data_IF_053532796474
#
_entry.id   IF_053532796474
#
_cell.length_a   1.000
_cell.length_b   1.000
_cell.length_c   1.000
_cell.angle_alpha   90.00
_cell.angle_beta   90.00
_cell.angle_gamma   90.00
#
_symmetry.space_group_name_H-M   'P 1'
#
loop_
_entity.id
_entity.type
_entity.pdbx_description
1 polymer ?
#
# COMPACT_ATOMS: atom_id res chain seq x y z
N UNK A 1 1.38 10.40 20.22
CA UNK A 1 0.82 9.62 21.61
C UNK A 1 -0.77 10.19 21.53
N UNK A 2 -1.46 9.14 21.81
CA UNK A 2 -2.81 8.70 21.60
C UNK A 2 -3.86 8.79 20.50
N UNK A 3 -2.73 7.98 19.51
CA UNK A 3 -3.35 7.60 18.32
C UNK A 3 -4.10 6.39 18.49
N UNK A 4 -5.44 6.04 17.78
CA UNK A 4 -5.60 4.59 17.88
C UNK A 4 -5.46 4.26 16.88
N UNK A 5 -5.25 4.59 15.65
CA UNK A 5 -4.35 3.77 14.61
C UNK A 5 -3.42 4.99 13.69
N UNK A 6 -2.15 3.92 12.46
CA UNK A 6 -1.63 5.12 11.91
C UNK A 6 -1.61 4.96 10.77
N UNK A 7 -1.46 4.98 9.65
CA UNK A 7 -1.53 5.10 8.00
C UNK A 7 0.00 5.58 7.66
N UNK A 8 0.27 4.66 6.72
CA UNK A 8 1.47 4.99 6.13
C UNK A 8 1.71 4.25 4.90
N UNK A 9 1.82 4.87 3.33
CA UNK A 9 2.60 5.91 3.56
C UNK A 9 2.05 7.05 2.80
N UNK A 10 2.33 8.42 2.74
CA UNK A 10 1.86 9.10 1.87
C UNK A 10 3.04 9.26 0.76
N UNK A 11 2.53 9.87 -0.60
CA UNK A 11 3.45 9.85 -1.92
C UNK A 11 4.80 10.37 -1.07
N UNK A 12 5.81 9.53 -2.13
CA UNK A 12 7.45 10.34 -1.89
C UNK A 12 7.51 11.77 -3.03
N UNK A 13 8.50 12.64 -2.50
CA UNK A 13 8.86 13.80 -3.48
C UNK A 13 9.47 13.25 -4.33
N UNK A 14 9.02 13.52 -5.34
CA UNK A 14 9.99 13.48 -6.66
C UNK A 14 9.79 14.52 -7.41
N UNK A 15 10.27 14.57 -9.09
CA UNK A 15 10.48 15.26 -10.07
C UNK A 15 10.17 15.18 -11.01
N UNK A 16 9.77 15.71 -12.16
CA UNK A 16 9.63 15.07 -13.50
C UNK A 16 10.26 16.30 -14.51
N UNK A 17 11.17 16.49 -15.44
CA UNK A 17 11.70 17.53 -16.56
C UNK A 17 11.09 17.21 -17.94
N UNK A 18 10.84 18.15 -17.92
CA UNK A 18 10.61 18.17 -20.15
C UNK A 18 12.10 18.48 -20.46
N UNK A 19 12.89 17.71 -21.04
CA UNK A 19 14.04 17.88 -21.31
C UNK A 19 13.88 19.00 -22.97
N UNK A 20 13.44 18.76 -23.58
CA UNK A 20 12.92 19.78 -24.82
C UNK A 20 12.70 20.82 -24.53
N UNK A 21 11.82 21.35 -24.02
CA UNK A 21 11.09 22.85 -22.87
C UNK A 21 12.48 23.30 -22.04
N UNK A 22 13.16 22.60 -21.18
CA UNK A 22 14.23 22.54 -20.74
C UNK A 22 13.47 23.16 -18.84
N UNK A 23 12.25 22.48 -18.71
CA UNK A 23 11.14 23.19 -17.52
C UNK A 23 10.50 21.72 -16.53
N UNK A 24 10.35 22.41 -15.71
CA UNK A 24 9.95 20.99 -14.72
C UNK A 24 8.55 20.87 -15.79
N UNK A 25 8.03 19.81 -15.32
CA UNK A 25 6.99 19.46 -16.20
C UNK A 25 5.67 20.03 -15.20
N UNK A 26 5.73 19.63 -13.89
CA UNK A 26 4.84 20.24 -13.13
C UNK A 26 5.21 21.55 -12.34
N UNK A 27 3.87 22.50 -12.18
CA UNK A 27 3.80 23.95 -12.50
C UNK A 27 4.58 24.08 -10.31
N UNK A 28 4.36 23.08 -9.67
CA UNK A 28 5.16 23.71 -8.43
C UNK A 28 6.49 22.61 -8.21
N UNK A 29 7.05 22.61 -9.20
CA UNK A 29 8.38 22.10 -9.60
C UNK A 29 8.41 20.74 -8.91
N UNK A 30 8.33 20.31 -8.14
CA UNK A 30 8.49 19.09 -7.01
C UNK A 30 6.76 18.20 -6.81
N UNK A 31 6.43 16.84 -6.78
CA UNK A 31 5.39 16.24 -6.37
C UNK A 31 5.50 14.99 -5.86
N UNK A 32 4.76 14.65 -5.56
CA UNK A 32 3.75 13.06 -4.69
C UNK A 32 4.20 12.63 -5.90
N UNK A 33 4.90 10.80 -5.79
CA UNK A 33 5.01 10.07 -6.70
C UNK A 33 3.97 9.16 -5.94
N UNK A 34 3.82 8.78 -6.67
CA UNK A 34 2.64 7.02 -6.33
C UNK A 34 2.42 6.38 -7.30
N UNK A 35 2.15 4.82 -6.93
CA UNK A 35 1.94 4.22 -8.02
C UNK A 35 2.40 2.68 -7.40
N UNK A 36 3.14 2.26 -8.91
CA UNK A 36 3.93 0.67 -8.57
C UNK A 36 4.63 0.44 -8.15
N UNK A 37 5.31 1.66 -8.42
CA UNK A 37 7.26 2.05 -8.28
C UNK A 37 7.57 2.07 -6.54
N UNK A 38 6.48 3.11 -5.89
CA UNK A 38 6.81 3.09 -4.59
C UNK A 38 6.39 2.10 -3.19
N UNK A 39 5.83 0.75 -4.10
CA UNK A 39 5.04 -0.67 -3.40
C UNK A 39 6.49 -0.99 -2.20
N UNK A 40 7.71 -1.27 -2.87
CA UNK A 40 8.36 -1.76 -1.87
C UNK A 40 9.29 -0.69 -0.51
N UNK A 41 9.10 0.60 -0.74
CA UNK A 41 9.73 1.69 0.30
C UNK A 41 8.03 1.51 1.18
N UNK A 42 6.72 1.23 0.41
CA UNK A 42 6.00 1.77 1.28
C UNK A 42 5.69 0.10 2.19
N UNK A 43 5.68 -1.36 1.66
CA UNK A 43 5.59 -2.39 2.29
C UNK A 43 6.87 -2.28 3.59
N UNK A 44 7.81 -1.74 3.19
CA UNK A 44 9.02 -2.07 4.41
C UNK A 44 8.95 -1.36 5.28
N UNK A 45 8.37 0.31 5.21
CA UNK A 45 8.36 0.90 6.29
C UNK A 45 6.71 0.70 7.24
N UNK A 46 5.48 0.38 6.31
CA UNK A 46 4.61 -0.43 7.33
C UNK A 46 4.97 -1.58 8.30
N UNK A 47 6.29 -2.48 7.59
CA UNK A 47 6.44 -3.64 8.29
C UNK A 47 6.98 -3.44 9.35
N UNK A 48 7.93 -2.14 9.48
CA UNK A 48 8.68 -1.64 10.83
C UNK A 48 7.98 -0.85 11.76
N UNK A 49 6.97 -0.43 10.86
CA UNK A 49 5.71 0.61 11.91
C UNK A 49 4.90 -0.67 12.61
N UNK A 50 4.63 -1.01 11.98
CA UNK A 50 3.81 -2.73 12.45
C UNK A 50 4.47 -3.31 13.82
N UNK A 51 6.10 -3.74 13.80
CA UNK A 51 7.05 -4.29 14.70
C UNK A 51 7.26 -3.28 15.93
N UNK A 52 6.89 -2.31 15.84
CA UNK A 52 6.92 -0.95 16.78
C UNK A 52 6.01 -0.19 17.46
N UNK A 53 4.63 -0.41 16.61
CA UNK A 53 3.44 -0.07 17.62
C UNK A 53 2.21 -1.22 17.53
N UNK A 54 1.49 -1.12 18.75
CA UNK A 54 0.43 -2.37 19.01
C UNK A 54 -0.67 -1.45 19.08
N UNK A 55 -0.69 -0.48 17.84
CA UNK A 55 -2.25 0.05 17.99
C UNK A 55 -2.33 -0.38 15.77
N UNK A 56 -3.54 -0.85 15.42
CA UNK A 56 -3.98 -0.77 14.11
C UNK A 56 -3.06 0.09 13.16
N UNK A 57 -2.75 -0.92 11.84
CA UNK A 57 -1.33 0.12 10.73
C UNK A 57 -2.40 -0.16 9.51
N UNK A 58 -2.82 1.08 9.23
CA UNK A 58 -3.13 0.93 7.70
C UNK A 58 -2.14 0.90 6.94
N UNK A 59 -2.23 0.42 5.84
CA UNK A 59 -0.93 0.59 4.81
C UNK A 59 -1.47 0.75 3.27
N UNK A 60 -0.61 1.92 2.93
CA UNK A 60 -0.74 2.33 1.35
C UNK A 60 0.50 2.69 0.73
N UNK A 61 -0.01 2.45 -0.19
CA UNK A 61 1.31 2.93 -1.30
C UNK A 61 1.66 1.63 -2.45
N UNK A 62 1.02 2.10 -3.72
CA UNK A 62 0.92 1.19 -4.59
C UNK A 62 0.95 -0.21 -4.82
N UNK A 63 -0.56 0.02 -3.79
CA UNK A 63 -0.96 -1.36 -3.97
C UNK A 63 -1.69 -1.34 -5.33
N UNK A 64 -1.23 -2.67 -6.08
CA UNK A 64 -1.79 -2.47 -7.62
C UNK A 64 -2.89 -3.53 -7.92
N UNK A 65 -2.88 -4.67 -7.18
CA UNK A 65 -3.90 -6.28 -7.06
C UNK A 65 -4.24 -6.57 -5.53
N UNK A 66 -4.80 -7.47 -5.62
CA UNK A 66 -4.86 -8.18 -4.58
C UNK A 66 -3.35 -8.73 -4.19
N UNK A 67 -2.63 -9.31 -4.43
CA UNK A 67 -1.32 -9.97 -4.54
C UNK A 67 -0.36 -9.09 -3.28
N UNK A 68 -0.22 -7.67 -4.43
CA UNK A 68 0.35 -6.60 -3.58
C UNK A 68 -0.86 -6.27 -1.69
N UNK A 69 -1.73 -6.01 -1.68
CA UNK A 69 -2.67 -5.99 -0.49
C UNK A 69 -2.33 -7.56 0.65
N UNK A 70 -2.20 -8.40 -0.30
CA UNK A 70 -2.04 -9.47 0.83
C UNK A 70 -0.65 -9.48 1.66
N UNK A 71 0.26 -8.92 0.89
CA UNK A 71 1.94 -8.82 1.22
C UNK A 71 1.68 -7.40 2.44
N UNK A 72 0.56 -6.36 1.96
CA UNK A 72 1.30 -5.22 3.31
C UNK A 72 0.34 -6.54 4.29
N UNK A 73 -1.04 -6.82 4.36
CA UNK A 73 -1.34 -7.77 5.56
C UNK A 73 -0.26 -8.62 6.12
N UNK A 74 0.19 -9.61 5.38
CA UNK A 74 1.40 -10.04 6.38
C UNK A 74 2.33 -10.15 6.59
N UNK A 75 2.75 -8.48 5.82
CA UNK A 75 4.03 -7.65 6.84
C UNK A 75 3.40 -6.86 8.11
N UNK A 76 1.74 -7.24 8.34
CA UNK A 76 1.43 -6.17 9.51
C UNK A 76 0.06 -5.13 9.57
N UNK A 77 -0.04 -4.95 7.96
CA UNK A 77 -0.98 -3.93 8.31
C UNK A 77 -2.54 -4.48 8.26
N UNK A 78 -3.44 -4.07 9.25
CA UNK A 78 -4.83 -4.46 9.32
C UNK A 78 -5.71 -4.07 8.44
N UNK A 79 -5.23 -3.59 7.51
CA UNK A 79 -5.70 -2.77 6.29
C UNK A 79 -5.78 -2.22 5.48
N UNK A 80 -5.88 -1.81 4.15
CA UNK A 80 -5.24 -1.05 3.09
C UNK A 80 -5.82 -0.29 2.78
N UNK A 81 -5.49 0.64 1.94
CA UNK A 81 -5.75 1.68 0.71
C UNK A 81 -5.24 1.89 -0.20
N UNK A 82 -5.84 1.83 -1.20
CA UNK A 82 -5.94 1.83 -2.60
C UNK A 82 -6.39 3.10 -2.97
N UNK A 83 -5.08 3.81 -4.22
CA UNK A 83 -5.04 5.10 -4.77
C UNK A 83 -4.95 5.04 -6.24
N UNK A 84 -3.50 4.88 -6.27
CA UNK A 84 -3.71 5.34 -7.90
C UNK A 84 -4.28 4.13 -8.88
N UNK A 85 -4.16 2.79 -8.36
CA UNK A 85 -4.41 1.77 -9.37
C UNK A 85 -5.90 1.61 -9.36
N UNK A 86 -7.03 2.58 -8.90
CA UNK A 86 -8.42 2.98 -9.09
C UNK A 86 -8.55 4.03 -10.15
N UNK A 87 -7.15 4.77 -10.94
CA UNK A 87 -7.48 5.38 -11.98
C UNK A 87 -7.22 4.67 -12.85
N UNK A 88 -6.35 3.38 -12.64
CA UNK A 88 -6.26 2.56 -14.35
C UNK A 88 -7.63 1.60 -14.11
N UNK A 89 -7.69 1.03 -12.67
CA UNK A 89 -9.40 0.08 -13.16
C UNK A 89 -10.12 0.72 -11.85
N UNK A 90 -11.33 1.41 -12.08
CA UNK A 90 -12.47 2.03 -11.45
C UNK A 90 -12.75 0.61 -10.51
N UNK A 91 -12.55 -0.34 -10.73
CA UNK A 91 -13.57 -1.98 -9.99
C UNK A 91 -12.43 -2.79 -9.58
N UNK A 92 -11.06 -2.07 -9.33
CA UNK A 92 -9.69 -2.58 -8.34
C UNK A 92 -10.06 -3.11 -7.01
N UNK A 93 -11.19 -2.32 -6.57
CA UNK A 93 -11.05 -2.03 -4.81
C UNK A 93 -11.96 -3.82 -4.75
N UNK A 94 -12.91 -4.14 -5.63
CA UNK A 94 -13.61 -5.30 -5.69
C UNK A 94 -12.82 -6.27 -6.00
N UNK A 95 -11.94 -6.30 -7.26
CA UNK A 95 -10.89 -7.07 -7.86
C UNK A 95 -10.16 -7.77 -6.24
N UNK A 96 -9.65 -6.67 -5.80
CA UNK A 96 -8.94 -7.04 -4.71
C UNK A 96 -9.24 -7.70 -3.51
N UNK A 97 -10.78 -7.43 -3.20
CA UNK A 97 -11.27 -8.25 -1.77
C UNK A 97 -11.55 -9.28 -2.21
N UNK A 98 -12.13 -9.82 -3.90
CA UNK A 98 -12.69 -11.00 -4.24
C UNK A 98 -10.87 -11.82 -4.12
N UNK A 99 -9.97 -11.38 -4.68
CA UNK A 99 -8.35 -11.84 -4.38
C UNK A 99 -8.21 -12.24 -3.08
N UNK A 100 -8.34 -11.45 -2.10
CA UNK A 100 -7.89 -11.63 -0.92
C UNK A 100 -8.62 -13.04 -0.35
N UNK A 101 -10.17 -13.11 -0.46
CA UNK A 101 -11.16 -14.10 -0.26
C UNK A 101 -10.41 -15.42 -0.87
N UNK A 102 -10.19 -15.33 -2.20
CA UNK A 102 -9.38 -16.54 -3.09
C UNK A 102 -8.45 -17.24 -2.25
N UNK A 103 -7.56 -15.87 -1.55
CA UNK A 103 -6.55 -16.74 -1.10
C UNK A 103 -6.42 -17.00 0.63
N UNK A 104 -7.67 -16.51 1.14
CA UNK A 104 -7.72 -16.75 2.35
C UNK A 104 -8.59 -18.15 2.10
N UNK A 105 -9.00 -19.00 0.90
CA UNK A 105 -9.87 -20.17 0.72
C UNK A 105 -8.56 -21.53 0.72
N UNK A 106 -7.83 -20.44 -0.20
CA UNK A 106 -6.82 -21.46 -1.04
C UNK A 106 -5.99 -22.07 0.06
N UNK A 107 -5.85 -20.91 1.26
CA UNK A 107 -5.10 -21.59 2.33
C UNK A 107 -5.52 -22.19 3.62
N UNK A 108 -6.69 -22.08 3.44
CA UNK A 108 -7.71 -22.35 4.11
C UNK A 108 -7.98 -21.48 5.50
N UNK A 109 -7.74 -20.52 5.43
CA UNK A 109 -7.62 -19.09 6.27
C UNK A 109 -9.39 -18.93 6.36
N UNK A 110 -10.22 -18.71 7.93
CA UNK A 110 -11.29 -18.28 7.57
C UNK A 110 -11.05 -16.47 7.99
N UNK A 111 -10.63 -15.95 8.36
CA UNK A 111 -9.87 -14.60 8.26
C UNK A 111 -9.18 -13.56 7.95
N UNK A 112 -8.92 -12.83 7.58
CA UNK A 112 -8.21 -11.86 7.30
C UNK A 112 -6.98 -11.97 8.69
N UNK A 113 -8.26 -11.97 9.52
CA UNK A 113 -6.79 -11.68 10.91
C UNK A 113 -5.88 -12.67 11.32
N UNK A 114 -6.09 -13.90 10.65
CA UNK A 114 -5.46 -15.23 10.17
C UNK A 114 -3.84 -14.85 9.81
N UNK A 115 -3.94 -13.50 8.33
CA UNK A 115 -2.48 -13.23 8.19
C UNK A 115 -2.30 -12.14 7.64
N UNK A 116 -3.28 -11.38 8.92
CA UNK A 116 -2.13 -9.95 9.75
C UNK A 116 -0.72 -10.14 10.55
N UNK A 117 0.44 -10.02 9.36
CA UNK A 117 1.85 -9.80 10.80
C UNK A 117 2.15 -11.53 10.42
N UNK A 118 1.52 -12.04 9.96
CA UNK A 118 2.15 -13.82 9.43
C UNK A 118 3.06 -14.09 8.69
N UNK A 119 4.06 -13.11 8.50
CA UNK A 119 5.07 -13.20 7.53
C UNK A 119 5.85 -14.10 8.23
N UNK A 120 6.69 -14.66 7.42
CA UNK A 120 7.60 -15.86 8.19
C UNK A 120 9.36 -14.94 7.64
N UNK A 121 9.66 -14.78 8.60
CA UNK A 121 10.77 -14.51 8.55
C UNK A 121 12.24 -15.26 8.99
#
# INVERSE_FOLDING_TARGET
>A
SGADSVSLINTLLGMAVDAEKRRPVLSTITGGMSGAAVKPIALRMVWQVAKAVNIPVIGLGGIMGWKDAVEFMLAGATAIQIGTANFIDPAITVKVSEGINDYLERHGYTSVKDIIGALEI
#
